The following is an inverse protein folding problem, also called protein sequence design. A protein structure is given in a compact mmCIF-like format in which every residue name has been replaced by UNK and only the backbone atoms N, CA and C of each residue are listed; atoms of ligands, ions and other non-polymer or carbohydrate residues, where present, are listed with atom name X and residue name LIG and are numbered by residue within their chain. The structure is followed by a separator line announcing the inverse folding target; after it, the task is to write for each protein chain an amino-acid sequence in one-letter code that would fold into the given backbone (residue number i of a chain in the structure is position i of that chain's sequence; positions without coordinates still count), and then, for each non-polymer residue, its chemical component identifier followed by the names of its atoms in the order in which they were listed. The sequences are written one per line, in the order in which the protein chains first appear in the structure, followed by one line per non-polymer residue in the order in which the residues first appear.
data_IF_442228668686
#
_entry.id   IF_442228668686
#
_cell.length_a   1.000
_cell.length_b   1.000
_cell.length_c   1.000
_cell.angle_alpha   90.00
_cell.angle_beta   90.00
_cell.angle_gamma   90.00
#
_symmetry.space_group_name_H-M   'P 1'
#
loop_
_entity.id
_entity.type
_entity.pdbx_description
1 polymer ?
#
# COMPACT_ATOMS: atom_id res chain seq x y z
N UNK A 1 20.26 17.90 10.31
CA UNK A 1 19.22 17.89 10.17
C UNK A 1 18.45 16.44 8.71
N UNK A 2 17.77 15.79 9.99
CA UNK A 2 17.37 14.35 8.99
C UNK A 2 16.32 15.21 7.66
N UNK A 3 16.39 15.31 6.54
CA UNK A 3 15.44 15.56 5.44
C UNK A 3 14.05 14.52 5.92
N UNK A 4 13.36 15.09 6.49
CA UNK A 4 12.64 13.80 6.49
C UNK A 4 11.43 14.57 5.12
N UNK A 5 11.44 13.81 4.75
CA UNK A 5 10.38 13.87 3.16
C UNK A 5 8.82 13.26 4.03
N UNK A 6 8.06 14.09 3.94
CA UNK A 6 6.83 13.47 4.43
C UNK A 6 6.41 12.65 3.17
N UNK A 7 5.42 11.24 4.11
CA UNK A 7 4.75 10.74 3.14
C UNK A 7 3.62 10.96 2.21
N UNK A 8 3.02 10.48 1.54
CA UNK A 8 1.64 11.55 0.71
C UNK A 8 0.73 10.32 1.31
N UNK A 9 -0.37 11.01 1.67
CA UNK A 9 -1.56 10.04 1.85
C UNK A 9 -3.24 10.43 0.89
N UNK A 10 -3.45 9.29 0.37
CA UNK A 10 -4.09 9.47 -0.26
C UNK A 10 -5.59 9.61 0.31
N UNK A 11 -6.31 10.74 -0.16
CA UNK A 11 -7.71 10.99 0.49
C UNK A 11 -8.90 10.64 -0.30
N UNK A 12 -8.68 10.05 -1.65
CA UNK A 12 -9.67 9.56 -2.96
C UNK A 12 -10.47 8.48 -2.74
N UNK A 13 -9.81 8.07 -1.76
CA UNK A 13 -10.26 6.25 -1.55
C UNK A 13 -10.04 5.32 -3.14
N UNK A 14 -10.67 4.32 -3.27
CA UNK A 14 -10.26 3.63 -4.47
C UNK A 14 -11.22 3.85 -5.25
N UNK A 15 -11.35 3.69 -6.65
CA UNK A 15 -9.71 3.91 -7.62
C UNK A 15 -9.28 4.84 -6.93
N UNK A 16 -7.81 5.04 -6.90
CA UNK A 16 -7.01 6.59 -6.47
C UNK A 16 -7.34 7.16 -7.81
N UNK A 17 -7.36 8.70 -7.52
CA UNK A 17 -7.42 9.30 -8.53
C UNK A 17 -6.04 9.71 -8.96
N UNK A 18 -6.13 10.57 -10.59
CA UNK A 18 -4.81 10.32 -11.63
C UNK A 18 -3.84 11.66 -10.60
N UNK A 19 -4.65 12.26 -10.17
CA UNK A 19 -3.49 13.42 -9.47
C UNK A 19 -2.25 12.97 -8.71
N UNK A 20 -3.29 11.67 -7.13
CA UNK A 20 -2.42 11.41 -6.48
C UNK A 20 -1.89 10.39 -6.51
N UNK A 21 -1.82 9.35 -7.95
CA UNK A 21 -1.35 8.52 -8.57
C UNK A 21 0.00 8.90 -8.77
N UNK A 22 -0.08 10.24 -9.71
CA UNK A 22 1.02 10.82 -10.73
C UNK A 22 2.06 11.22 -9.32
N UNK A 23 1.41 11.67 -8.15
CA UNK A 23 2.51 12.31 -6.65
C UNK A 23 3.02 10.86 -6.29
N UNK A 24 2.33 9.79 -6.49
CA UNK A 24 2.84 8.58 -6.06
C UNK A 24 4.14 8.64 -6.85
N UNK A 25 4.00 8.34 -8.12
CA UNK A 25 5.36 8.20 -9.04
C UNK A 25 6.46 8.98 -8.99
N UNK A 26 5.85 10.39 -9.42
CA UNK A 26 6.67 11.65 -8.79
C UNK A 26 7.85 11.31 -7.89
N UNK A 27 7.21 11.16 -6.34
CA UNK A 27 7.97 10.78 -5.25
C UNK A 27 8.47 9.49 -5.47
N UNK A 28 8.29 8.53 -6.03
CA UNK A 28 8.90 7.21 -6.03
C UNK A 28 10.44 7.91 -6.85
N UNK A 29 10.29 8.23 -8.05
CA UNK A 29 10.96 8.76 -9.36
C UNK A 29 12.30 9.84 -8.19
N UNK A 30 12.04 11.06 -7.65
CA UNK A 30 12.50 11.36 -6.89
C UNK A 30 13.57 11.14 -5.88
N UNK A 31 13.20 9.70 -5.04
CA UNK A 31 14.05 9.32 -4.21
C UNK A 31 14.57 8.05 -4.62
N UNK A 32 15.00 7.30 -5.96
CA UNK A 32 14.74 6.05 -6.41
C UNK A 32 15.44 6.86 -8.20
N UNK A 33 16.52 8.14 -8.15
CA UNK A 33 17.12 8.50 -9.30
C UNK A 33 17.96 6.92 -10.56
N UNK A 34 18.18 6.03 -9.97
CA UNK A 34 18.72 5.19 -10.61
C UNK A 34 17.71 4.41 -10.94
N UNK A 35 16.48 4.06 -10.45
CA UNK A 35 15.77 3.33 -10.94
C UNK A 35 14.37 3.81 -12.24
N UNK A 36 14.81 5.26 -11.92
CA UNK A 36 14.15 5.63 -13.51
C UNK A 36 13.48 5.01 -14.51
N UNK A 37 14.15 4.38 -15.19
CA UNK A 37 13.32 3.67 -16.33
C UNK A 37 12.27 2.81 -15.95
N UNK A 38 13.10 1.91 -14.69
CA UNK A 38 11.67 1.07 -14.41
C UNK A 38 10.52 1.66 -13.59
N UNK A 39 10.57 3.02 -13.59
CA UNK A 39 9.61 3.09 -12.45
C UNK A 39 8.53 4.00 -13.85
N UNK A 40 9.22 4.74 -14.71
CA UNK A 40 8.70 5.29 -16.00
C UNK A 40 7.89 4.00 -16.76
N UNK A 41 8.52 3.17 -16.90
CA UNK A 41 7.82 1.65 -17.28
C UNK A 41 6.68 1.26 -16.74
N UNK A 42 6.79 1.40 -15.63
CA UNK A 42 5.68 0.81 -14.63
C UNK A 42 4.26 1.65 -14.80
N UNK A 43 4.84 2.70 -14.76
CA UNK A 43 3.54 4.07 -14.71
C UNK A 43 3.05 4.05 -16.44
N UNK A 44 3.60 3.96 -17.23
CA UNK A 44 2.72 3.55 -18.82
C UNK A 44 2.14 2.46 -18.80
N UNK A 45 2.81 1.33 -18.30
CA UNK A 45 2.22 0.06 -18.87
C UNK A 45 1.00 0.18 -17.14
N UNK A 46 0.66 0.89 -16.74
CA UNK A 46 -0.67 1.30 -15.14
C UNK A 46 -1.43 1.72 -16.76
N UNK A 47 -1.32 2.08 -17.12
CA UNK A 47 -2.35 2.74 -18.05
C UNK A 47 -2.86 2.11 -18.71
N UNK A 48 -2.14 0.34 -19.05
CA UNK A 48 -2.73 -0.92 -19.73
C UNK A 48 -3.92 -1.78 -18.55
N UNK A 49 -4.92 -2.21 -18.97
CA UNK A 49 -5.52 -3.19 -17.60
C UNK A 49 -4.74 -4.23 -17.24
N UNK A 50 -3.95 -3.74 -16.51
CA UNK A 50 -3.06 -4.82 -15.34
C UNK A 50 -3.59 -5.65 -14.76
N UNK A 51 -3.90 -6.81 -15.23
CA UNK A 51 -3.99 -7.59 -14.22
C UNK A 51 -3.20 -8.31 -13.04
N UNK A 52 -3.49 -8.15 -11.93
CA UNK A 52 -2.53 -8.79 -11.31
C UNK A 52 -2.76 -10.50 -11.13
N UNK A 53 -1.22 -10.99 -11.03
CA UNK A 53 -1.08 -11.91 -11.85
C UNK A 53 -1.20 -12.76 -9.71
N UNK A 54 -0.55 -11.74 -8.99
CA UNK A 54 -0.28 -12.81 -7.43
C UNK A 54 -2.16 -12.67 -7.38
N UNK A 55 -2.02 -13.91 -6.37
CA UNK A 55 -3.40 -14.42 -5.73
C UNK A 55 -3.64 -13.29 -4.19
N UNK A 56 -4.79 -12.72 -4.34
CA UNK A 56 -5.50 -11.75 -2.88
C UNK A 56 -5.09 -12.96 -1.51
N UNK A 57 -4.18 -12.25 -0.71
CA UNK A 57 -3.87 -13.23 0.56
C UNK A 57 -5.75 -13.48 1.16
N UNK A 58 -5.52 -14.42 1.56
CA UNK A 58 -6.98 -14.57 2.39
C UNK A 58 -6.68 -14.95 3.50
N UNK A 59 -7.32 -14.87 4.42
CA UNK A 59 -7.58 -15.00 5.90
C UNK A 59 -8.65 -15.46 6.44
N UNK A 60 -8.58 -16.50 7.41
CA UNK A 60 -9.54 -17.37 7.62
C UNK A 60 -9.09 -18.01 9.32
N UNK A 61 -10.58 -18.01 9.95
CA UNK A 61 -10.27 -18.38 10.83
C UNK A 61 -10.93 -19.25 11.31
N UNK A 62 -10.38 -20.48 12.03
CA UNK A 62 -10.84 -21.18 12.76
C UNK A 62 -12.01 -21.37 14.18
N UNK A 63 -12.97 -21.66 14.81
CA UNK A 63 -13.06 -21.69 15.82
C UNK A 63 -12.80 -22.25 17.02
N UNK A 64 -12.09 -23.04 17.10
CA UNK A 64 -10.93 -24.03 17.71
C UNK A 64 -9.75 -23.87 18.22
N UNK A 65 -9.53 -23.03 17.54
CA UNK A 65 -7.95 -22.39 17.08
C UNK A 65 -7.61 -21.57 18.66
N UNK A 66 -6.18 -22.14 19.32
CA UNK A 66 -5.65 -21.22 20.32
C UNK A 66 -5.36 -19.66 19.60
N UNK A 67 -5.56 -18.94 21.08
CA UNK A 67 -5.15 -17.51 20.82
C UNK A 67 -3.76 -17.19 20.37
N UNK A 68 -2.47 -18.13 20.44
CA UNK A 68 -1.00 -17.89 19.82
C UNK A 68 -1.68 -18.12 18.52
N UNK A 69 -2.13 -19.14 17.67
CA UNK A 69 -2.19 -19.53 16.67
C UNK A 69 -2.67 -18.47 15.65
N UNK A 70 -4.38 -18.01 16.36
CA UNK A 70 -5.04 -16.83 15.99
C UNK A 70 -4.28 -15.82 15.43
N UNK A 71 -2.96 -15.02 16.52
CA UNK A 71 -2.35 -13.85 16.37
C UNK A 71 -1.29 -14.32 15.45
N UNK A 72 -0.87 -15.12 15.43
CA UNK A 72 0.42 -16.05 14.19
C UNK A 72 -0.72 -16.03 12.39
N UNK A 73 -1.78 -16.01 12.76
CA UNK A 73 -2.42 -16.08 11.46
C UNK A 73 -2.50 -14.84 10.97
N UNK A 74 -2.83 -14.03 11.92
CA UNK A 74 -3.21 -12.56 11.88
C UNK A 74 -1.97 -11.79 11.32
N UNK A 75 -0.93 -12.06 11.75
CA UNK A 75 0.56 -11.42 11.84
C UNK A 75 1.10 -11.73 10.09
N UNK A 76 1.18 -13.03 9.63
CA UNK A 76 1.02 -13.57 8.74
C UNK A 76 0.18 -13.04 7.74
N UNK A 77 -1.24 -12.91 7.76
CA UNK A 77 -1.99 -12.28 6.77
C UNK A 77 -1.29 -10.48 6.96
N UNK A 78 -1.26 -9.92 7.80
CA UNK A 78 -0.65 -8.51 7.40
C UNK A 78 1.21 -8.42 6.86
N UNK A 79 1.91 -9.56 7.09
CA UNK A 79 2.99 -9.42 6.30
C UNK A 79 2.98 -9.89 4.76
N UNK A 80 1.49 -10.89 4.79
CA UNK A 80 1.37 -10.99 3.10
C UNK A 80 1.05 -9.69 2.20
N UNK A 81 0.43 -8.16 2.86
CA UNK A 81 0.43 -7.71 2.72
C UNK A 81 1.23 -6.39 2.04
N UNK A 82 2.23 -6.62 2.35
CA UNK A 82 4.21 -5.83 2.21
C UNK A 82 4.12 -4.98 2.84
N UNK A 83 4.79 -4.45 3.40
CA UNK A 83 5.16 -2.96 3.75
C UNK A 83 5.07 -2.12 2.87
N UNK A 84 4.23 -1.23 3.12
CA UNK A 84 4.60 -0.06 1.93
C UNK A 84 5.37 0.75 2.01
N UNK A 85 6.12 0.23 1.23
CA UNK A 85 7.48 1.38 0.60
C UNK A 85 7.37 2.43 -0.38
N UNK A 86 6.19 2.44 -1.03
CA UNK A 86 5.81 3.59 -2.00
C UNK A 86 5.84 5.01 -1.64
N UNK A 87 5.84 5.41 -0.20
CA UNK A 87 5.32 6.59 0.13
C UNK A 87 4.59 7.50 0.40
N UNK A 88 3.52 6.24 -0.31
CA UNK A 88 2.23 6.87 -0.27
C UNK A 88 1.36 6.21 0.66
N UNK A 89 0.53 6.24 1.68
CA UNK A 89 -0.12 5.73 2.56
C UNK A 89 -1.76 5.84 1.90
N UNK A 90 -2.21 4.50 0.97
CA UNK A 90 -3.09 4.56 0.43
C UNK A 90 -4.70 4.59 1.06
N UNK A 91 -4.89 4.52 2.52
CA UNK A 91 -5.91 4.01 3.87
C UNK A 91 -5.91 5.44 4.41
N UNK A 92 -6.13 6.47 4.42
CA UNK A 92 -6.32 7.49 5.13
C UNK A 92 -6.79 6.86 6.94
N UNK A 93 -6.57 6.57 7.57
CA UNK A 93 -6.44 6.70 9.10
C UNK A 93 -6.95 7.85 9.92
N UNK A 94 -8.18 8.16 10.33
CA UNK A 94 -8.43 8.93 11.37
C UNK A 94 -8.36 8.56 13.10
N UNK A 95 -7.59 8.73 13.98
CA UNK A 95 -7.21 8.10 14.80
C UNK A 95 -8.36 8.82 15.77
N UNK A 96 -8.75 10.25 15.89
CA UNK A 96 -10.07 10.17 16.75
C UNK A 96 -11.20 9.72 15.59
N UNK A 97 -11.47 8.87 15.14
CA UNK A 97 -12.79 8.64 14.42
C UNK A 97 -13.64 7.30 15.87
N UNK A 98 -15.02 7.11 15.20
CA UNK A 98 -15.61 5.86 16.21
C UNK A 98 -15.02 4.37 15.38
N UNK A 99 -14.76 3.49 16.52
CA UNK A 99 -14.52 2.06 15.84
C UNK A 99 -15.21 1.43 15.27
N UNK A 100 -16.50 1.90 15.12
CA UNK A 100 -17.79 1.32 13.92
C UNK A 100 -17.35 2.31 12.69
N UNK A 101 -16.15 3.27 12.46
CA UNK A 101 -16.20 3.60 11.26
C UNK A 101 -14.97 3.50 10.54
#
# INVERSE_FOLDING_TARGET
LSDYVPFLTSKSGFPINAETWKSMFDFCLKQNSDCKKQITDLYESSQENVISKKPLPVFRVDKIETAENFLNKVQNYLNSLEYNYTGMQFFQVNRGASIIR
#
